data_IF_978060500116
#
_entry.id   IF_978060500116
#
_cell.length_a   1.000
_cell.length_b   1.000
_cell.length_c   1.000
_cell.angle_alpha   90.00
_cell.angle_beta   90.00
_cell.angle_gamma   90.00
#
_symmetry.space_group_name_H-M   'P 1'
#
loop_
_entity.id
_entity.type
_entity.pdbx_description
1 polymer ?
#
# COMPACT_ATOMS: atom_id res chain seq x y z
N UNK A 1 14.67 9.55 -17.38
CA UNK A 1 15.71 10.94 -16.23
C UNK A 1 14.31 11.71 -15.02
N UNK A 2 14.15 10.25 -14.08
CA UNK A 2 13.53 10.57 -13.05
C UNK A 2 13.05 9.78 -12.25
N UNK A 3 13.07 8.26 -12.45
CA UNK A 3 12.66 7.45 -11.63
C UNK A 3 14.53 6.99 -10.94
N UNK A 4 14.93 7.19 -11.53
CA UNK A 4 16.52 7.11 -11.13
C UNK A 4 17.55 7.86 -10.52
N UNK A 5 16.78 9.23 -10.54
CA UNK A 5 17.61 10.22 -9.87
C UNK A 5 17.45 10.91 -9.04
N UNK A 6 17.35 11.55 -7.78
CA UNK A 6 17.28 12.04 -6.57
C UNK A 6 16.43 13.40 -6.96
N UNK A 7 15.07 13.78 -6.68
CA UNK A 7 14.75 14.99 -6.98
C UNK A 7 15.00 15.83 -5.68
N UNK A 8 15.52 16.75 -5.82
CA UNK A 8 16.01 17.81 -4.88
C UNK A 8 15.05 17.79 -3.68
N UNK A 9 16.09 18.24 -2.93
CA UNK A 9 15.71 17.81 -1.23
C UNK A 9 14.07 18.29 -0.40
N UNK A 10 12.92 17.06 -0.44
CA UNK A 10 11.88 17.43 0.05
C UNK A 10 12.67 16.70 1.20
N UNK A 11 11.31 17.39 2.50
CA UNK A 11 11.57 16.85 3.61
C UNK A 11 11.09 15.41 4.28
N UNK A 12 10.80 14.96 2.82
CA UNK A 12 9.92 13.45 3.11
C UNK A 12 10.93 12.60 2.65
N UNK A 13 11.57 13.24 1.61
CA UNK A 13 12.47 11.81 0.56
C UNK A 13 13.60 11.46 1.25
N UNK A 14 13.72 11.86 2.12
CA UNK A 14 15.62 11.39 2.95
C UNK A 14 16.56 10.64 2.12
N UNK A 15 16.70 11.66 1.12
CA UNK A 15 17.80 11.06 -0.05
C UNK A 15 17.69 10.10 -0.88
N UNK A 16 16.56 9.28 -0.98
CA UNK A 16 16.08 8.21 -2.11
C UNK A 16 15.52 8.97 -3.14
N UNK A 17 15.52 8.06 -4.34
CA UNK A 17 15.56 8.32 -5.93
C UNK A 17 13.55 7.89 -5.68
N UNK A 18 13.23 8.53 -6.57
CA UNK A 18 11.28 8.09 -6.70
C UNK A 18 11.37 6.52 -6.59
N UNK A 19 11.97 6.05 -7.56
CA UNK A 19 11.90 4.62 -7.86
C UNK A 19 12.53 3.56 -6.67
N UNK A 20 13.19 4.19 -5.54
CA UNK A 20 13.69 3.40 -4.42
C UNK A 20 12.36 3.35 -3.09
N UNK A 21 12.24 5.02 -3.15
CA UNK A 21 10.78 5.56 -2.41
C UNK A 21 9.69 4.39 -2.61
N UNK A 22 9.42 4.07 -3.82
CA UNK A 22 8.04 3.07 -4.55
C UNK A 22 8.69 1.84 -4.22
N UNK A 23 9.64 1.33 -4.38
CA UNK A 23 9.83 -0.14 -3.55
C UNK A 23 9.74 0.05 -2.46
N UNK A 24 10.50 0.72 -1.37
CA UNK A 24 10.04 0.67 -0.09
C UNK A 24 8.55 0.79 0.20
N UNK A 25 7.95 1.12 -0.34
CA UNK A 25 6.36 1.49 0.16
C UNK A 25 5.64 0.58 -0.34
N UNK A 26 6.02 -0.34 -1.32
CA UNK A 26 5.19 -1.39 -1.84
C UNK A 26 4.83 -2.37 -1.19
N UNK A 27 5.68 -3.31 0.01
CA UNK A 27 5.07 -3.55 0.92
C UNK A 27 3.88 -3.25 1.77
N UNK A 28 3.98 -2.29 2.39
CA UNK A 28 3.07 -1.18 3.52
C UNK A 28 1.93 -1.47 2.74
N UNK A 29 1.78 -0.51 1.16
CA UNK A 29 0.69 -1.13 0.22
C UNK A 29 -0.16 -2.59 0.25
N UNK A 30 0.89 -3.63 0.25
CA UNK A 30 0.25 -4.57 0.13
C UNK A 30 -0.53 -4.93 1.39
N UNK A 31 0.29 -4.92 2.64
CA UNK A 31 -0.44 -5.16 3.61
C UNK A 31 -1.06 -4.27 4.62
N UNK A 32 -1.61 -3.31 4.13
CA UNK A 32 -2.72 -2.41 3.74
C UNK A 32 -3.69 -2.41 3.14
N UNK A 33 -3.67 -3.31 2.02
CA UNK A 33 -4.94 -3.38 1.09
C UNK A 33 -6.14 -3.95 1.69
N UNK A 34 -7.35 -3.14 1.70
CA UNK A 34 -8.40 -3.41 1.90
C UNK A 34 -8.76 -5.23 1.92
N UNK A 35 -8.68 -5.51 0.34
CA UNK A 35 -8.98 -6.67 -0.15
C UNK A 35 -8.01 -8.26 0.36
N UNK A 36 -6.57 -7.42 0.44
CA UNK A 36 -6.62 -8.71 1.43
C UNK A 36 -6.41 -9.19 2.68
N UNK A 37 -6.74 -7.46 3.68
CA UNK A 37 -6.76 -7.83 5.04
C UNK A 37 -8.84 -8.36 5.13
N UNK A 38 -9.19 -8.13 4.53
CA UNK A 38 -11.14 -8.59 4.21
C UNK A 38 -10.74 -10.64 4.41
N UNK A 39 -9.90 -10.88 3.58
CA UNK A 39 -9.30 -12.57 3.70
C UNK A 39 -8.95 -13.27 4.38
N UNK A 40 -7.46 -12.20 5.07
CA UNK A 40 -6.48 -12.66 6.25
C UNK A 40 -7.27 -12.15 7.76
N UNK A 41 -7.75 -11.48 7.88
CA UNK A 41 -8.86 -11.02 9.05
C UNK A 41 -9.97 -11.34 8.71
N UNK A 42 -10.60 -12.69 9.41
CA UNK A 42 -11.77 -13.62 9.26
C UNK A 42 -12.89 -12.20 10.10
N UNK A 43 -12.72 -11.47 10.42
CA UNK A 43 -13.37 -10.02 11.00
C UNK A 43 -13.74 -9.61 10.51
N UNK A 44 -15.48 -10.35 10.52
CA UNK A 44 -16.85 -9.76 10.60
C UNK A 44 -16.70 -8.24 9.91
N UNK A 45 -17.72 -8.55 9.00
CA UNK A 45 -18.50 -8.14 8.11
C UNK A 45 -19.82 -8.45 9.02
N UNK A 46 -20.39 -7.48 9.50
CA UNK A 46 -21.17 -7.65 10.44
C UNK A 46 -22.39 -7.44 10.02
N UNK A 47 -23.06 -7.69 8.56
CA UNK A 47 -24.09 -8.13 8.26
C UNK A 47 -24.04 -9.23 7.17
N UNK A 48 -24.46 -9.98 8.01
CA UNK A 48 -25.59 -10.95 7.48
C UNK A 48 -26.20 -10.04 6.41
N UNK A 49 -26.16 -10.84 5.09
CA UNK A 49 -27.66 -10.82 4.04
C UNK A 49 -27.28 -12.37 3.61
N UNK A 50 -27.60 -13.27 3.73
CA UNK A 50 -29.03 -13.76 3.25
C UNK A 50 -28.95 -13.95 1.49
N UNK A 51 -28.87 -14.99 0.64
CA UNK A 51 -29.22 -15.56 -0.49
C UNK A 51 -28.46 -14.47 -1.30
N UNK A 52 -27.72 -15.26 -2.28
CA UNK A 52 -27.38 -15.39 -3.67
C UNK A 52 -27.76 -16.58 -4.07
N UNK A 53 -28.96 -16.76 -4.84
CA UNK A 53 -29.16 -18.05 -5.84
C UNK A 53 -27.60 -18.55 -6.45
#
# INVERSE_FOLDING_TARGET
YYNNERTHTGKHCYGKTPLQTFLDSKPIAKEKLLETLAVEQKILTFRSKDNIE
#
